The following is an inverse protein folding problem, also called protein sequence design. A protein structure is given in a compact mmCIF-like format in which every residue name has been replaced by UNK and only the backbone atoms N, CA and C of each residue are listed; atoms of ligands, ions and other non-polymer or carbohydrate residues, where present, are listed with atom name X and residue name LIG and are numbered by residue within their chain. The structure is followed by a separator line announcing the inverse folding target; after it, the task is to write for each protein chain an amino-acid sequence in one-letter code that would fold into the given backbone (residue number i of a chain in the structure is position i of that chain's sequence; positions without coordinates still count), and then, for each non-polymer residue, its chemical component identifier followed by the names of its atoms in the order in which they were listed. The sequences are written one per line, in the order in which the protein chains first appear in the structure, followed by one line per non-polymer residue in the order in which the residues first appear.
data_IF_857709237425
#
_entry.id   IF_857709237425
#
_cell.length_a   1.000
_cell.length_b   1.000
_cell.length_c   1.000
_cell.angle_alpha   90.00
_cell.angle_beta   90.00
_cell.angle_gamma   90.00
#
_symmetry.space_group_name_H-M   'P 1'
#
loop_
_entity.id
_entity.type
_entity.pdbx_description
1 polymer ?
#
# COMPACT_ATOMS: atom_id res chain seq x y z
N UNK A 1 7.28 -0.68 29.74
CA UNK A 1 7.07 -2.07 29.45
C UNK A 1 6.02 -2.70 30.25
N UNK A 2 5.40 -3.48 29.37
CA UNK A 2 4.57 -4.15 30.38
C UNK A 2 4.79 -5.60 31.15
N UNK A 3 4.90 -5.30 32.28
CA UNK A 3 5.45 -6.62 33.25
C UNK A 3 5.17 -7.45 33.64
N UNK A 4 5.34 -8.68 34.24
CA UNK A 4 4.94 -10.18 34.47
C UNK A 4 3.36 -9.76 35.44
N UNK A 5 3.13 -9.34 36.08
CA UNK A 5 2.59 -8.86 36.77
C UNK A 5 1.74 -8.26 36.40
N UNK A 6 1.62 -6.94 35.53
CA UNK A 6 0.64 -6.61 34.99
C UNK A 6 -0.10 -7.62 33.58
N UNK A 7 0.54 -8.32 33.24
CA UNK A 7 0.27 -9.16 32.19
C UNK A 7 -0.43 -11.00 32.94
N UNK A 8 -0.43 -10.67 34.15
CA UNK A 8 -1.30 -11.90 34.60
C UNK A 8 -2.46 -11.32 35.04
N UNK A 9 -2.33 -9.66 35.45
CA UNK A 9 -3.52 -9.32 35.78
C UNK A 9 -4.92 -9.30 34.50
N UNK A 10 -4.21 -8.64 33.34
CA UNK A 10 -5.18 -8.84 32.02
C UNK A 10 -4.99 -10.05 31.49
N UNK A 11 -4.61 -11.05 32.02
CA UNK A 11 -4.90 -12.67 31.97
C UNK A 11 -5.86 -12.70 32.48
N UNK A 12 -5.97 -12.62 33.81
CA UNK A 12 -6.52 -13.31 34.56
C UNK A 12 -8.24 -12.42 34.98
N UNK A 13 -7.87 -11.30 34.44
CA UNK A 13 -9.21 -10.21 34.03
C UNK A 13 -10.32 -10.74 32.57
N UNK A 14 -9.60 -10.88 32.06
CA UNK A 14 -9.91 -11.48 30.47
C UNK A 14 -10.35 -12.94 30.83
N UNK A 15 -10.38 -13.70 31.41
CA UNK A 15 -10.45 -14.83 31.90
C UNK A 15 -11.91 -14.88 32.90
N UNK A 16 -12.34 -13.88 33.95
CA UNK A 16 -12.93 -13.67 34.97
C UNK A 16 -14.00 -13.31 33.44
N UNK A 17 -13.85 -12.57 33.02
CA UNK A 17 -14.89 -11.97 31.82
C UNK A 17 -15.78 -12.38 30.58
N UNK A 18 -14.52 -13.89 30.04
CA UNK A 18 -14.96 -14.72 29.38
C UNK A 18 -14.59 -14.09 27.73
N UNK A 19 -13.32 -13.12 27.99
CA UNK A 19 -13.19 -12.27 27.05
C UNK A 19 -11.89 -13.29 25.95
N UNK A 20 -12.29 -13.58 24.89
CA UNK A 20 -11.29 -14.18 24.17
C UNK A 20 -9.75 -13.44 24.30
N UNK A 21 -8.63 -13.95 23.85
CA UNK A 21 -7.28 -12.89 23.99
C UNK A 21 -7.00 -13.03 22.61
N UNK A 22 -7.53 -12.79 21.59
CA UNK A 22 -7.86 -12.49 20.17
C UNK A 22 -9.08 -12.06 19.50
N UNK A 23 -9.09 -11.13 18.60
CA UNK A 23 -10.67 -11.28 17.69
C UNK A 23 -10.48 -9.54 18.20
N UNK A 24 -11.88 -8.96 17.69
CA UNK A 24 -11.96 -7.35 17.42
C UNK A 24 -12.61 -7.40 19.06
N UNK A 25 -12.93 -8.23 19.63
CA UNK A 25 -13.61 -7.43 20.62
C UNK A 25 -12.53 -8.48 22.33
N UNK A 26 -11.22 -8.86 21.95
CA UNK A 26 -10.25 -9.64 22.28
C UNK A 26 -9.56 -8.92 23.34
N UNK A 27 -8.60 -9.46 24.18
CA UNK A 27 -7.92 -8.61 25.24
C UNK A 27 -6.95 -7.47 24.75
N UNK A 28 -6.32 -8.53 23.25
CA UNK A 28 -5.38 -7.26 23.14
C UNK A 28 -5.96 -5.83 22.13
N UNK A 29 -7.39 -6.27 21.44
CA UNK A 29 -8.07 -5.10 20.55
C UNK A 29 -8.56 -4.18 22.02
N UNK A 30 -8.62 -4.37 23.03
CA UNK A 30 -9.13 -3.65 24.05
C UNK A 30 -7.93 -2.66 24.56
N UNK A 31 -6.58 -3.21 25.76
CA UNK A 31 -5.77 -3.06 25.17
C UNK A 31 -4.97 -2.19 24.13
N UNK A 32 -5.28 -2.61 23.08
CA UNK A 32 -4.46 -1.35 21.44
C UNK A 32 -5.12 0.10 21.82
N UNK A 33 -7.06 -0.44 22.01
CA UNK A 33 -7.96 0.75 22.08
C UNK A 33 -7.81 1.46 23.41
N UNK A 34 -7.45 1.22 24.24
CA UNK A 34 -7.02 1.72 25.88
C UNK A 34 -5.93 2.32 25.85
N UNK A 35 -4.50 2.27 25.21
CA UNK A 35 -3.48 2.76 24.75
C UNK A 35 -3.58 3.96 23.88
N UNK A 36 -4.28 3.67 22.89
CA UNK A 36 -4.14 4.78 21.60
C UNK A 36 -5.41 5.54 22.44
N UNK A 37 -6.32 5.55 23.10
CA UNK A 37 -7.55 6.63 23.37
C UNK A 37 -7.11 7.50 24.49
N UNK A 38 -6.06 6.59 25.22
CA UNK A 38 -4.98 7.43 26.31
C UNK A 38 -4.48 8.67 25.63
N UNK A 39 -3.81 7.93 24.94
CA UNK A 39 -2.49 8.64 23.94
C UNK A 39 -2.83 10.35 23.15
N UNK A 40 -4.31 9.67 22.47
CA UNK A 40 -5.12 10.80 22.15
C UNK A 40 -5.69 11.87 22.61
N UNK A 41 -6.03 11.58 24.42
CA UNK A 41 -6.25 12.47 25.51
C UNK A 41 -5.37 12.86 25.69
N UNK A 42 -3.95 12.80 25.86
CA UNK A 42 -2.80 13.57 26.58
C UNK A 42 -2.36 14.31 25.27
N UNK A 43 -2.92 13.79 23.82
CA UNK A 43 -2.58 15.49 22.94
C UNK A 43 -3.25 16.22 22.84
N UNK A 44 -4.58 15.27 23.09
CA UNK A 44 -5.37 16.76 23.70
C UNK A 44 -5.08 17.73 24.73
N UNK A 45 -5.14 17.17 26.02
CA UNK A 45 -4.12 17.98 26.57
C UNK A 45 -3.17 19.08 26.82
N UNK A 46 -2.39 18.57 25.84
CA UNK A 46 -1.19 19.06 25.54
C UNK A 46 -1.72 20.42 24.21
N UNK A 47 -2.34 19.82 23.40
CA UNK A 47 -3.00 21.22 22.50
C UNK A 47 -4.37 22.09 23.43
N UNK A 48 -4.74 21.96 24.04
CA UNK A 48 -5.42 22.36 25.17
C UNK A 48 -4.66 23.27 26.50
N UNK A 49 -3.40 22.64 26.54
CA UNK A 49 -2.83 23.36 27.93
C UNK A 49 -3.19 22.95 28.87
N UNK A 50 -4.19 22.48 29.25
CA UNK A 50 -4.74 21.56 30.34
C UNK A 50 -5.78 20.80 30.59
N UNK A 51 -5.68 19.67 31.51
CA UNK A 51 -6.35 18.49 32.00
C UNK A 51 -7.89 18.30 32.23
N UNK A 52 -7.92 17.37 31.42
CA UNK A 52 -9.85 16.91 31.77
C UNK A 52 -10.51 17.44 33.13
N UNK A 53 -11.28 18.23 33.38
CA UNK A 53 -11.81 18.93 34.68
C UNK A 53 -11.33 20.05 35.30
N UNK A 54 -9.89 20.68 34.41
CA UNK A 54 -8.76 21.65 35.15
C UNK A 54 -9.80 22.81 35.42
N UNK A 55 -9.21 23.33 36.32
CA UNK A 55 -10.70 24.94 36.63
C UNK A 55 -9.49 26.20 35.60
N UNK A 56 -8.22 25.55 35.32
CA UNK A 56 -7.59 26.60 34.23
C UNK A 56 -8.35 26.29 32.83
N UNK A 57 -8.77 25.40 32.67
CA UNK A 57 -9.80 25.60 31.01
C UNK A 57 -10.94 26.21 30.97
N UNK A 58 -11.84 27.04 32.36
CA UNK A 58 -12.49 27.82 32.36
C UNK A 58 -11.94 29.32 31.82
N UNK A 59 -12.85 29.93 30.54
CA UNK A 59 -12.94 30.79 30.26
C UNK A 59 -11.63 30.89 29.21
N UNK A 60 -10.40 29.56 28.73
CA UNK A 60 -9.82 29.43 27.69
C UNK A 60 -9.99 29.88 26.37
N UNK A 61 -11.94 29.35 26.34
CA UNK A 61 -12.32 29.69 24.68
C UNK A 61 -12.35 28.35 23.73
N UNK A 62 -11.86 27.57 24.38
CA UNK A 62 -11.51 26.62 23.74
C UNK A 62 -11.78 25.10 24.49
N UNK A 63 -12.63 24.40 24.66
CA UNK A 63 -13.03 23.32 25.55
C UNK A 63 -13.04 21.72 24.86
N UNK A 64 -12.57 20.54 25.62
CA UNK A 64 -13.32 19.72 25.40
C UNK A 64 -14.65 19.26 25.07
N UNK A 65 -14.80 18.60 23.81
CA UNK A 65 -15.88 18.78 23.50
C UNK A 65 -16.70 17.26 23.30
N UNK A 66 -16.19 16.44 23.97
CA UNK A 66 -16.41 14.40 23.87
C UNK A 66 -15.44 14.35 22.99
N UNK A 67 -16.20 12.88 22.38
CA UNK A 67 -15.73 11.88 21.44
C UNK A 67 -16.33 11.83 20.34
N UNK A 68 -15.48 11.13 19.25
CA UNK A 68 -15.96 11.09 17.70
C UNK A 68 -15.53 9.47 17.70
N UNK A 69 -16.50 8.39 17.64
CA UNK A 69 -15.91 6.79 17.05
C UNK A 69 -15.22 7.11 15.90
N UNK A 70 -14.72 6.26 15.50
CA UNK A 70 -13.97 6.08 14.65
C UNK A 70 -12.97 4.60 14.46
N UNK A 71 -13.81 3.23 13.52
CA UNK A 71 -13.01 2.36 13.45
C UNK A 71 -11.61 2.62 12.67
N UNK A 72 -10.54 1.96 13.54
CA UNK A 72 -9.16 1.97 13.24
C UNK A 72 -8.78 0.20 12.66
N UNK A 73 -8.55 -0.26 11.46
CA UNK A 73 -7.39 -1.31 11.60
C UNK A 73 -6.32 -0.95 11.89
N UNK A 74 -5.64 -2.24 12.40
CA UNK A 74 -4.88 -2.20 13.34
C UNK A 74 -3.72 -4.14 13.25
N UNK A 75 -2.80 -3.94 13.19
CA UNK A 75 -2.23 -5.60 13.07
C UNK A 75 -3.11 -6.49 13.99
N UNK A 76 -3.79 -5.83 15.04
CA UNK A 76 -3.63 -7.06 16.31
C UNK A 76 -6.13 -7.19 16.16
N UNK A 77 -6.49 -6.50 15.01
CA UNK A 77 -7.84 -6.75 14.65
C UNK A 77 -8.22 -4.88 14.45
N UNK A 78 -9.23 -5.42 13.77
CA UNK A 78 -9.89 -3.66 14.12
C UNK A 78 -10.30 -3.11 15.35
N UNK A 79 -10.25 -2.19 15.99
CA UNK A 79 -10.22 -1.62 17.15
C UNK A 79 -11.39 -0.58 16.90
N UNK A 80 -12.51 -0.54 17.47
CA UNK A 80 -13.10 1.18 17.01
C UNK A 80 -12.98 1.84 18.74
N UNK A 81 -12.31 3.05 18.31
CA UNK A 81 -11.77 3.70 19.33
C UNK A 81 -12.81 5.15 19.36
N UNK A 82 -12.31 5.85 21.00
CA UNK A 82 -13.53 6.96 20.58
C UNK A 82 -12.50 8.27 20.44
N UNK A 83 -12.10 9.23 19.86
CA UNK A 83 -11.07 10.11 19.26
C UNK A 83 -11.68 11.42 19.51
N UNK A 84 -10.77 11.90 20.79
CA UNK A 84 -11.35 13.09 21.38
C UNK A 84 -11.14 14.23 20.57
N UNK A 85 -12.66 15.18 20.90
CA UNK A 85 -12.20 16.46 20.11
C UNK A 85 -12.30 17.93 20.57
N UNK A 86 -11.95 19.15 20.30
CA UNK A 86 -12.28 20.23 20.91
C UNK A 86 -13.32 21.14 20.47
N UNK A 87 -13.80 21.96 21.09
CA UNK A 87 -14.72 22.59 20.81
C UNK A 87 -14.71 23.39 19.50
N UNK A 88 -13.24 23.80 19.25
CA UNK A 88 -13.27 24.90 17.90
C UNK A 88 -13.06 23.69 16.62
N UNK A 89 -12.79 22.58 16.96
CA UNK A 89 -12.28 21.64 15.99
C UNK A 89 -11.33 21.98 15.55
N UNK A 90 -10.17 22.73 16.05
CA UNK A 90 -8.66 22.89 15.79
C UNK A 90 -7.81 21.83 15.98
N UNK A 91 -8.17 20.51 17.07
CA UNK A 91 -7.53 19.74 17.30
C UNK A 91 -7.11 18.83 16.30
N UNK A 92 -5.54 18.51 15.66
CA UNK A 92 -5.49 17.69 14.75
C UNK A 92 -4.48 16.71 15.50
N UNK A 93 -5.04 15.52 15.70
CA UNK A 93 -4.86 14.56 16.37
C UNK A 93 -2.68 13.60 15.61
N UNK A 94 -1.67 13.66 15.78
CA UNK A 94 -0.77 12.86 15.13
C UNK A 94 -0.89 11.52 15.11
N UNK A 95 -1.50 10.61 16.64
CA UNK A 95 -1.10 9.60 16.66
C UNK A 95 -2.40 8.86 15.53
N UNK A 96 -3.29 9.19 15.58
CA UNK A 96 -4.42 9.00 14.60
C UNK A 96 -5.14 10.02 13.90
N UNK A 97 -4.50 9.94 12.66
CA UNK A 97 -5.11 11.67 12.00
C UNK A 97 -6.92 11.48 11.32
N UNK A 98 -7.62 12.76 11.52
CA UNK A 98 -8.56 12.59 11.11
C UNK A 98 -9.03 12.39 9.65
N UNK A 99 -9.49 11.31 9.68
CA UNK A 99 -10.00 10.56 8.25
C UNK A 99 -9.34 9.40 8.31
N UNK A 100 -7.84 9.12 8.88
CA UNK A 100 -7.22 7.79 8.78
C UNK A 100 -7.99 6.48 9.90
N UNK A 101 -8.09 5.89 8.41
CA UNK A 101 -8.93 4.22 9.10
C UNK A 101 -7.44 3.26 9.50
N UNK A 102 -6.75 3.35 9.07
CA UNK A 102 -5.28 2.23 8.97
C UNK A 102 -4.33 3.29 9.74
N UNK A 103 -3.40 2.24 11.00
CA UNK A 103 -2.09 2.56 11.01
C UNK A 103 -1.35 2.22 9.70
N UNK A 104 -1.27 3.69 9.41
CA UNK A 104 0.35 2.73 8.36
C UNK A 104 1.42 3.18 8.60
N UNK A 105 2.00 1.56 8.54
CA UNK A 105 3.23 1.43 8.73
C UNK A 105 3.90 0.57 7.82
N UNK A 106 5.07 0.57 7.15
CA UNK A 106 6.06 -0.18 6.63
C UNK A 106 5.58 -1.00 5.26
N UNK A 107 6.56 -0.20 3.81
CA UNK A 107 7.07 -0.39 3.19
C UNK A 107 6.87 -0.07 1.75
N UNK A 108 7.37 0.88 1.69
CA UNK A 108 7.50 1.00 -0.32
C UNK A 108 8.63 -0.36 -0.38
N UNK A 109 8.30 -0.45 -1.12
CA UNK A 109 9.37 -2.03 -1.64
C UNK A 109 9.18 -2.11 -3.03
N UNK A 110 10.57 -1.62 -3.77
CA UNK A 110 10.95 -1.82 -5.49
C UNK A 110 11.30 -3.15 -5.55
N UNK A 111 11.06 -4.11 -6.48
CA UNK A 111 11.34 -5.18 -7.38
C UNK A 111 11.67 -4.60 -8.34
N UNK A 112 13.05 -5.59 -8.68
CA UNK A 112 13.64 -5.43 -9.74
C UNK A 112 13.48 -6.78 -10.48
N UNK A 113 13.64 -6.43 -12.33
CA UNK A 113 13.68 -7.80 -12.97
C UNK A 113 14.88 -7.64 -13.69
N UNK A 114 16.06 -7.97 -13.81
CA UNK A 114 16.96 -7.78 -14.57
C UNK A 114 17.18 -8.44 -16.14
N UNK A 115 18.65 -8.24 -17.02
CA UNK A 115 17.91 -8.84 -18.37
C UNK A 115 18.17 -10.48 -18.65
N UNK A 116 19.02 -10.76 -17.00
CA UNK A 116 18.72 -12.34 -17.19
C UNK A 116 17.08 -12.59 -16.66
N UNK A 117 16.87 -12.12 -16.45
CA UNK A 117 15.00 -12.29 -15.72
C UNK A 117 15.15 -12.85 -14.19
N UNK A 118 15.92 -12.13 -13.86
CA UNK A 118 16.15 -12.73 -12.10
C UNK A 118 15.45 -11.64 -11.42
N UNK A 119 14.65 -11.58 -10.45
CA UNK A 119 14.05 -10.84 -9.78
C UNK A 119 14.51 -10.68 -8.49
N UNK A 120 14.53 -9.53 -8.30
CA UNK A 120 15.66 -8.66 -6.64
C UNK A 120 14.99 -7.51 -5.99
N UNK A 121 14.69 -8.21 -4.68
CA UNK A 121 14.31 -6.89 -3.84
C UNK A 121 15.60 -5.86 -4.19
N UNK A 122 14.95 -4.16 -4.96
CA UNK A 122 15.77 -3.07 -5.06
C UNK A 122 16.39 -2.72 -3.86
N UNK A 123 15.41 -2.13 -2.99
CA UNK A 123 15.71 -1.48 -1.84
C UNK A 123 13.89 -1.43 -1.25
N UNK A 124 13.89 -1.32 -0.22
CA UNK A 124 12.99 -0.90 1.25
C UNK A 124 13.07 0.16 1.55
N UNK A 125 11.92 0.72 1.83
CA UNK A 125 12.00 2.43 2.24
C UNK A 125 10.74 2.22 3.61
N UNK A 126 10.55 2.96 4.19
CA UNK A 126 9.38 3.58 5.28
C UNK A 126 9.22 5.20 4.63
N UNK A 127 7.96 4.67 3.64
CA UNK A 127 7.60 6.27 3.50
C UNK A 127 7.37 6.92 4.79
N UNK A 128 7.92 8.35 4.54
CA UNK A 128 7.07 9.62 5.70
C UNK A 128 6.33 9.71 5.95
N UNK A 129 5.76 9.91 7.38
CA UNK A 129 4.97 10.08 8.08
C UNK A 129 3.60 10.71 7.19
N UNK A 130 4.08 11.73 6.40
CA UNK A 130 3.14 12.76 5.71
C UNK A 130 2.60 12.19 4.63
N UNK A 131 3.19 10.84 4.30
CA UNK A 131 2.51 10.43 3.01
C UNK A 131 3.84 10.10 1.86
N UNK A 132 3.26 9.50 0.47
CA UNK A 132 4.61 9.31 -0.36
C UNK A 132 4.32 10.72 -1.08
N UNK A 133 5.41 11.27 -1.05
CA UNK A 133 5.49 12.49 -1.90
C UNK A 133 6.09 12.33 -3.06
N UNK A 134 6.21 13.53 -4.19
CA UNK A 134 6.72 13.28 -5.18
C UNK A 134 8.10 13.65 -4.95
N UNK A 135 8.65 14.50 -4.01
CA UNK A 135 9.84 14.04 -3.05
C UNK A 135 10.37 12.76 -2.81
N UNK A 136 9.89 12.02 -1.71
CA UNK A 136 9.98 11.10 -1.61
C UNK A 136 10.11 9.70 -2.74
N UNK A 137 9.47 10.32 -3.35
CA UNK A 137 9.93 9.21 -5.17
C UNK A 137 10.86 9.37 -5.39
N UNK A 138 11.40 10.99 -5.64
CA UNK A 138 12.52 11.49 -6.48
C UNK A 138 14.05 11.17 -5.80
N UNK A 139 14.22 10.95 -4.36
CA UNK A 139 14.91 10.42 -3.76
C UNK A 139 15.26 9.25 -3.84
N UNK A 140 14.23 8.39 -3.48
CA UNK A 140 14.10 6.87 -3.76
C UNK A 140 14.19 6.25 -5.17
N UNK A 141 14.15 7.31 -5.98
CA UNK A 141 14.80 6.92 -7.70
C UNK A 141 16.63 7.09 -7.89
N UNK A 142 16.40 8.27 -7.23
CA UNK A 142 17.95 9.36 -7.58
C UNK A 142 18.59 8.73 -6.67
N UNK A 143 18.18 7.61 -5.39
CA UNK A 143 19.42 6.19 -4.94
C UNK A 143 19.30 5.29 -5.53
N UNK A 144 18.37 4.77 -6.26
CA UNK A 144 18.76 3.94 -7.12
C UNK A 144 19.85 4.01 -8.18
N UNK A 145 19.35 4.88 -9.16
CA UNK A 145 20.52 5.58 -9.54
C UNK A 145 21.72 5.37 -9.57
N UNK A 146 22.24 5.93 -7.81
CA UNK A 146 23.19 6.29 -7.39
C UNK A 146 24.06 5.12 -7.01
N UNK A 147 23.25 3.74 -6.84
CA UNK A 147 23.72 2.29 -6.46
C UNK A 147 24.18 1.61 -7.88
N UNK A 148 23.81 2.54 -9.16
CA UNK A 148 24.27 2.04 -10.39
C UNK A 148 22.91 1.14 -11.65
N UNK A 149 21.50 1.66 -11.08
CA UNK A 149 20.44 1.41 -12.22
C UNK A 149 20.45 2.53 -13.07
N UNK A 150 21.32 2.39 -14.09
CA UNK A 150 21.11 3.26 -15.21
C UNK A 150 20.21 3.28 -16.37
N UNK A 151 19.25 2.39 -16.27
CA UNK A 151 18.24 2.95 -17.30
C UNK A 151 16.91 1.91 -16.80
N UNK A 152 16.15 1.93 -17.05
CA UNK A 152 14.56 1.65 -16.79
C UNK A 152 13.85 1.76 -18.12
N UNK A 153 13.71 0.22 -18.33
CA UNK A 153 12.53 -0.05 -19.30
C UNK A 153 11.13 0.05 -19.29
N UNK A 154 10.91 -0.06 -18.10
CA UNK A 154 9.20 -0.50 -17.51
C UNK A 154 9.28 -0.28 -15.95
N UNK A 155 8.48 0.62 -15.75
CA UNK A 155 7.96 1.10 -14.37
C UNK A 155 6.37 0.77 -13.76
N UNK A 156 6.20 -0.44 -13.39
CA UNK A 156 5.26 -0.96 -12.97
C UNK A 156 4.39 -0.36 -11.52
N UNK A 157 3.77 0.70 -11.39
CA UNK A 157 3.30 1.05 -10.03
C UNK A 157 1.48 0.97 -9.98
N UNK A 158 1.38 1.16 -8.38
CA UNK A 158 -0.07 1.33 -8.26
C UNK A 158 -0.91 3.16 -7.94
N UNK A 159 -1.37 3.60 -9.25
CA UNK A 159 -1.63 5.13 -9.31
C UNK A 159 -1.03 5.84 -8.40
N UNK A 160 0.26 5.94 -7.41
CA UNK A 160 1.03 6.86 -6.77
C UNK A 160 0.92 7.68 -7.08
N UNK A 161 0.79 8.96 -6.48
CA UNK A 161 0.90 10.30 -7.17
C UNK A 161 2.12 10.83 -6.91
N UNK A 162 2.85 11.33 -8.24
CA UNK A 162 4.52 11.84 -7.95
C UNK A 162 5.45 11.10 -8.59
N UNK A 163 4.92 9.73 -8.14
CA UNK A 163 5.93 8.73 -8.86
C UNK A 163 5.98 8.37 -10.15
N UNK A 164 5.19 8.85 -11.37
CA UNK A 164 5.47 8.93 -12.56
C UNK A 164 6.70 10.03 -13.28
N UNK A 165 5.77 11.11 -12.57
CA UNK A 165 6.53 12.59 -13.00
C UNK A 165 8.03 12.33 -12.37
N UNK A 166 8.45 11.95 -10.88
CA UNK A 166 9.94 11.14 -10.42
C UNK A 166 10.39 10.40 -11.42
N UNK A 167 9.70 9.38 -11.94
CA UNK A 167 10.46 8.22 -12.65
C UNK A 167 11.03 8.90 -14.21
N UNK A 168 10.03 9.39 -14.63
CA UNK A 168 10.52 10.40 -16.09
C UNK A 168 11.52 11.47 -15.78
N UNK A 169 11.40 12.02 -14.75
CA UNK A 169 12.68 12.92 -14.09
C UNK A 169 14.01 12.08 -14.07
N UNK A 170 13.81 11.29 -13.46
CA UNK A 170 15.20 10.05 -13.37
C UNK A 170 15.60 9.35 -14.41
N UNK A 171 14.92 8.77 -15.31
CA UNK A 171 14.52 8.14 -16.35
C UNK A 171 13.98 8.64 -17.42
N UNK A 172 14.65 9.73 -18.20
CA UNK A 172 13.68 10.03 -19.28
C UNK A 172 13.19 9.19 -20.04
N UNK A 173 13.40 7.64 -20.58
CA UNK A 173 13.14 7.03 -21.17
C UNK A 173 12.17 6.08 -21.00
N UNK A 174 11.92 6.02 -19.56
CA UNK A 174 11.02 4.92 -18.69
C UNK A 174 9.66 4.74 -19.10
N UNK A 175 9.05 4.26 -19.73
CA UNK A 175 7.57 3.58 -19.61
C UNK A 175 7.05 3.35 -18.35
N UNK A 176 6.48 4.56 -17.99
CA UNK A 176 5.59 4.24 -16.58
C UNK A 176 3.82 3.34 -17.14
N UNK A 177 4.02 2.45 -16.44
CA UNK A 177 2.90 1.49 -16.50
C UNK A 177 1.87 1.65 -15.35
N UNK A 178 0.89 1.90 -14.83
CA UNK A 178 -0.23 1.29 -14.48
C UNK A 178 -0.81 0.16 -14.11
N UNK A 179 -0.35 -0.51 -12.95
CA UNK A 179 -1.01 -1.77 -12.56
C UNK A 179 -1.88 -2.21 -12.65
N UNK A 180 -2.90 -3.26 -13.99
CA UNK A 180 -3.68 -3.62 -14.00
C UNK A 180 -4.93 -4.10 -13.15
N UNK A 181 -3.83 -4.52 -12.54
CA UNK A 181 -5.15 -5.65 -11.15
C UNK A 181 -5.00 -4.56 -9.97
N UNK A 182 -4.21 -3.33 -9.49
CA UNK A 182 -4.83 -2.88 -9.05
C UNK A 182 -5.51 -1.65 -9.79
N UNK A 183 -5.46 -1.04 -11.02
CA UNK A 183 -7.04 -0.10 -11.45
C UNK A 183 -7.75 -1.33 -11.21
N UNK A 184 -7.79 -2.37 -11.53
CA UNK A 184 -9.31 -2.95 -11.37
C UNK A 184 -10.09 -3.25 -9.91
N UNK A 185 -8.79 -3.37 -8.92
CA UNK A 185 -9.25 -3.30 -7.93
C UNK A 185 -9.83 -1.96 -6.95
N UNK A 186 -9.22 -0.78 -7.50
CA UNK A 186 -9.69 0.82 -7.74
C UNK A 186 -10.54 0.73 -8.24
N UNK A 187 -11.46 0.04 -9.36
CA UNK A 187 -12.77 0.18 -10.05
C UNK A 187 -13.53 -0.45 -9.30
N UNK A 188 -13.50 -1.13 -8.49
CA UNK A 188 -14.47 -1.98 -7.69
C UNK A 188 -14.91 -1.91 -6.41
N UNK A 189 -14.20 -0.73 -5.69
CA UNK A 189 -13.99 0.24 -4.93
C UNK A 189 -15.12 0.67 -4.77
N UNK A 190 -15.57 1.41 -5.99
CA UNK A 190 -16.21 2.57 -6.58
C UNK A 190 -17.77 1.25 -6.59
N UNK A 191 -17.98 0.27 -6.83
CA UNK A 191 -19.21 -0.62 -7.02
C UNK A 191 -19.67 -1.47 -5.93
N UNK A 192 -21.15 -1.64 -5.32
CA UNK A 192 -21.24 -2.41 -4.73
C UNK A 192 -20.79 -4.06 -5.33
N UNK A 193 -20.66 -5.23 -4.03
CA UNK A 193 -20.25 -6.51 -4.16
C UNK A 193 -21.14 -7.40 -5.46
N UNK A 194 -22.69 -7.22 -5.21
CA UNK A 194 -23.49 -7.82 -6.12
C UNK A 194 -23.27 -7.71 -7.27
N UNK A 195 -22.68 -6.55 -8.07
CA UNK A 195 -22.23 -6.12 -9.70
C UNK A 195 -20.61 -6.78 -9.95
N UNK A 196 -19.63 -6.90 -8.90
CA UNK A 196 -18.39 -7.29 -9.23
C UNK A 196 -18.20 -8.32 -10.08
N UNK A 197 -19.16 -9.35 -10.29
CA UNK A 197 -19.01 -10.54 -11.19
C UNK A 197 -18.93 -9.88 -12.63
N UNK A 198 -19.85 -9.00 -12.81
CA UNK A 198 -20.79 -8.85 -13.59
C UNK A 198 -19.46 -7.21 -14.52
N UNK A 199 -18.94 -6.41 -13.54
CA UNK A 199 -18.23 -5.06 -13.66
C UNK A 199 -16.62 -6.17 -14.22
N UNK A 200 -15.74 -7.15 -13.45
CA UNK A 200 -14.77 -8.15 -13.49
C UNK A 200 -14.59 -8.79 -15.23
N UNK A 201 -15.86 -9.12 -15.25
CA UNK A 201 -15.94 -9.65 -16.86
C UNK A 201 -15.80 -8.85 -18.09
N UNK A 202 -16.46 -8.24 -17.51
CA UNK A 202 -16.49 -6.24 -18.79
C UNK A 202 -15.17 -5.36 -18.43
N UNK A 203 -14.39 -5.76 -17.30
CA UNK A 203 -13.51 -5.21 -17.42
C UNK A 203 -12.24 -5.86 -17.84
N UNK A 204 -12.48 -7.30 -18.08
CA UNK A 204 -11.43 -8.13 -18.49
C UNK A 204 -11.11 -7.86 -20.16
N UNK A 205 -12.52 -7.38 -20.63
CA UNK A 205 -12.55 -7.60 -22.17
C UNK A 205 -11.58 -6.60 -22.45
N UNK A 206 -11.08 -5.53 -21.54
CA UNK A 206 -10.62 -4.37 -22.01
C UNK A 206 -8.85 -4.69 -22.01
N UNK A 207 -8.38 -5.16 -20.70
CA UNK A 207 -6.89 -5.42 -20.30
C UNK A 207 -6.45 -6.67 -21.37
N UNK A 208 -7.24 -7.99 -21.70
CA UNK A 208 -7.50 -8.86 -22.20
C UNK A 208 -7.49 -8.59 -24.14
N UNK A 209 -7.47 -7.24 -24.41
CA UNK A 209 -7.78 -6.85 -26.47
C UNK A 209 -6.63 -7.19 -26.90
N UNK A 210 -6.77 -7.09 -27.83
CA UNK A 210 -5.52 -7.70 -29.14
C UNK A 210 -4.37 -6.39 -28.76
N UNK A 211 -4.61 -5.22 -29.11
CA UNK A 211 -4.19 -3.51 -29.11
C UNK A 211 -4.85 -2.54 -28.31
N UNK A 212 -4.34 -1.63 -28.53
CA UNK A 212 -4.57 -0.47 -27.83
C UNK A 212 -5.93 0.10 -28.25
N UNK A 213 -6.34 -0.05 -30.01
CA UNK A 213 -7.51 0.68 -30.70
C UNK A 213 -8.45 -0.43 -30.19
N UNK A 214 -8.78 -1.93 -29.80
CA UNK A 214 -9.52 -3.20 -29.49
C UNK A 214 -9.74 -2.57 -28.02
N UNK A 215 -8.91 -2.16 -26.98
CA UNK A 215 -8.93 -1.97 -25.82
C UNK A 215 -9.89 -0.73 -26.02
N UNK A 216 -9.43 0.66 -26.56
CA UNK A 216 -10.39 1.78 -26.25
C UNK A 216 -11.82 1.04 -26.44
N UNK A 217 -12.19 0.36 -28.04
CA UNK A 217 -13.91 -0.07 -28.11
C UNK A 217 -13.98 -0.89 -26.60
N UNK A 218 -13.63 -1.55 -26.27
CA UNK A 218 -13.82 -2.10 -25.19
C UNK A 218 -13.93 -1.50 -23.98
N UNK A 219 -13.18 0.03 -23.64
CA UNK A 219 -13.67 0.48 -22.72
C UNK A 219 -15.08 1.59 -23.02
N UNK A 220 -15.07 1.90 -24.34
CA UNK A 220 -16.65 2.29 -24.39
C UNK A 220 -17.48 1.84 -24.34
N UNK A 221 -17.66 0.03 -24.99
CA UNK A 221 -19.08 -0.10 -24.80
C UNK A 221 -19.02 -0.85 -23.51
N UNK A 222 -17.90 -0.79 -22.58
CA UNK A 222 -17.65 -0.92 -21.03
C UNK A 222 -18.70 0.54 -20.19
N UNK A 223 -18.36 1.53 -21.20
CA UNK A 223 -19.02 2.41 -20.53
C UNK A 223 -20.58 2.99 -20.70
N UNK A 224 -20.94 2.66 -22.10
CA UNK A 224 -21.76 2.80 -22.30
C UNK A 224 -22.96 1.44 -21.22
N UNK A 225 -22.44 0.45 -20.89
CA UNK A 225 -23.12 -0.54 -20.04
C UNK A 225 -23.01 0.19 -18.56
N UNK A 226 -22.48 0.84 -18.20
CA UNK A 226 -21.76 0.93 -16.81
C UNK A 226 -21.68 2.26 -16.38
N UNK A 227 -21.51 3.31 -17.14
CA UNK A 227 -21.62 4.74 -16.95
C UNK A 227 -22.44 5.61 -16.10
N UNK A 228 -23.73 5.25 -16.77
CA UNK A 228 -24.95 5.76 -16.09
C UNK A 228 -25.32 5.52 -14.09
N UNK A 229 -24.50 4.01 -14.22
CA UNK A 229 -24.67 3.70 -12.47
C UNK A 229 -23.54 4.26 -11.51
N UNK A 230 -22.60 3.99 -12.49
CA UNK A 230 -20.70 4.12 -12.12
C UNK A 230 -20.20 4.79 -12.63
N UNK A 231 -20.27 6.06 -12.66
CA UNK A 231 -19.46 7.15 -13.96
C UNK A 231 -17.98 7.03 -12.83
N UNK A 232 -17.52 7.63 -11.91
CA UNK A 232 -16.53 7.24 -11.10
C UNK A 232 -15.51 6.07 -11.84
N UNK A 233 -15.93 5.08 -12.17
CA UNK A 233 -15.11 3.93 -12.64
C UNK A 233 -14.55 4.42 -14.16
N UNK A 234 -15.46 4.65 -15.13
CA UNK A 234 -15.15 5.26 -16.28
C UNK A 234 -14.33 6.40 -16.30
N UNK A 235 -14.33 7.42 -15.73
CA UNK A 235 -13.64 8.60 -15.03
C UNK A 235 -12.18 7.91 -14.81
N UNK A 236 -11.96 6.82 -13.94
CA UNK A 236 -10.94 6.29 -13.48
C UNK A 236 -10.56 6.03 -14.83
N UNK A 237 -10.96 4.91 -15.20
CA UNK A 237 -9.69 4.37 -16.51
C UNK A 237 -9.36 5.31 -17.63
N UNK A 238 -10.77 6.38 -18.29
CA UNK A 238 -10.33 7.75 -18.87
C UNK A 238 -8.97 8.26 -18.60
N UNK A 239 -9.17 8.66 -16.98
CA UNK A 239 -7.90 9.20 -16.22
C UNK A 239 -6.61 8.95 -16.55
N UNK A 240 -6.41 7.57 -16.44
CA UNK A 240 -5.28 6.86 -15.95
C UNK A 240 -5.19 5.98 -17.62
N UNK A 241 -5.48 6.55 -18.58
CA UNK A 241 -5.56 5.56 -19.82
C UNK A 241 -4.35 5.38 -20.48
N UNK A 242 -3.25 6.88 -20.74
CA UNK A 242 -2.18 6.92 -20.88
C UNK A 242 -1.16 5.70 -19.92
N UNK A 243 -1.48 5.68 -18.94
CA UNK A 243 -0.74 4.95 -18.25
C UNK A 243 -0.90 3.12 -17.90
N UNK A 244 -1.94 3.03 -18.41
CA UNK A 244 -3.06 1.32 -18.47
C UNK A 244 -2.19 1.19 -19.87
N UNK A 245 -2.33 1.88 -21.12
CA UNK A 245 -1.90 1.15 -22.51
C UNK A 245 -0.89 0.57 -22.61
N UNK A 246 0.55 1.21 -22.68
CA UNK A 246 1.56 0.83 -22.89
C UNK A 246 2.09 -0.64 -23.16
N UNK A 247 1.55 -1.31 -21.90
CA UNK A 247 1.83 -3.13 -21.86
C UNK A 247 1.41 -3.68 -23.29
N UNK A 248 -0.26 -2.61 -23.83
CA UNK A 248 -0.49 -3.62 -24.97
C UNK A 248 -0.09 -3.05 -26.20
N UNK A 249 0.98 -2.83 -26.69
CA UNK A 249 2.35 -2.91 -27.53
C UNK A 249 3.00 -3.93 -27.36
N UNK A 250 2.96 -4.68 -26.38
CA UNK A 250 3.82 -6.30 -26.20
C UNK A 250 2.61 -7.45 -26.76
N UNK A 251 3.02 -8.08 -27.05
CA UNK A 251 2.17 -9.82 -27.88
C UNK A 251 1.71 -10.17 -26.21
N UNK A 252 0.48 -10.49 -26.60
CA UNK A 252 -0.53 -11.02 -25.40
C UNK A 252 0.43 -12.26 -23.99
N UNK A 253 1.45 -12.91 -24.63
CA UNK A 253 2.75 -14.01 -24.42
C UNK A 253 3.29 -13.16 -23.57
N UNK A 254 3.84 -11.77 -23.74
CA UNK A 254 4.75 -10.92 -23.12
C UNK A 254 3.82 -10.23 -21.93
N UNK A 255 2.49 -9.77 -22.16
CA UNK A 255 1.83 -8.84 -21.15
C UNK A 255 2.07 -9.40 -20.03
N UNK A 256 1.76 -10.46 -19.44
CA UNK A 256 1.48 -10.89 -18.39
C UNK A 256 3.25 -11.09 -17.49
N UNK A 257 3.69 -10.72 -17.92
CA UNK A 257 4.95 -10.51 -17.30
C UNK A 257 4.95 -9.14 -17.15
N UNK A 258 4.54 -7.95 -17.15
CA UNK A 258 4.41 -6.84 -17.09
C UNK A 258 3.12 -6.36 -16.25
N UNK A 259 1.76 -7.07 -16.29
CA UNK A 259 0.68 -6.66 -15.41
C UNK A 259 0.30 -7.00 -14.60
N UNK A 260 1.18 -8.72 -14.40
CA UNK A 260 1.15 -9.26 -13.21
C UNK A 260 1.59 -9.00 -11.40
N UNK A 261 0.81 -8.86 -10.88
CA UNK A 261 1.26 -8.70 -9.28
C UNK A 261 1.48 -8.86 -8.75
N UNK A 262 1.71 -11.10 -8.93
CA UNK A 262 1.62 -12.17 -8.20
C UNK A 262 2.61 -12.56 -7.25
N UNK A 263 4.14 -11.58 -8.08
CA UNK A 263 5.63 -11.41 -7.61
C UNK A 263 5.38 -10.14 -6.27
N UNK A 264 4.79 -9.09 -6.34
CA UNK A 264 4.67 -8.19 -5.08
C UNK A 264 3.64 -8.79 -4.31
N UNK A 265 2.92 -9.29 -5.19
CA UNK A 265 1.38 -10.09 -4.09
C UNK A 265 1.94 -11.35 -3.26
N UNK A 266 3.17 -12.18 -3.80
CA UNK A 266 3.59 -13.27 -2.98
C UNK A 266 4.30 -12.82 -2.00
N UNK A 267 5.34 -11.72 -2.68
CA UNK A 267 5.97 -10.73 -1.36
C UNK A 267 5.74 -10.36 -0.46
N UNK A 268 4.36 -9.28 -0.44
CA UNK A 268 3.90 -8.48 0.58
C UNK A 268 3.15 -9.51 1.47
N UNK A 269 2.66 -10.35 1.16
CA UNK A 269 1.80 -11.95 1.65
C UNK A 269 2.89 -12.30 2.73
N UNK A 270 3.85 -12.73 2.08
CA UNK A 270 5.30 -13.31 2.73
C UNK A 270 5.44 -12.29 4.06
N UNK A 271 5.85 -11.36 3.92
CA UNK A 271 6.24 -9.35 4.23
C UNK A 271 5.09 -9.67 5.88
N UNK A 272 4.10 -9.70 5.52
CA UNK A 272 2.57 -9.69 6.31
C UNK A 272 2.70 -10.73 7.18
N UNK A 273 3.16 -11.97 6.51
CA UNK A 273 3.20 -13.05 7.65
C UNK A 273 4.25 -12.73 8.61
N UNK A 274 5.49 -12.61 8.40
CA UNK A 274 6.45 -12.40 9.45
C UNK A 274 6.06 -11.01 10.32
N UNK A 275 5.44 -9.95 9.85
CA UNK A 275 5.11 -8.90 10.45
C UNK A 275 3.74 -9.20 11.62
N UNK A 276 2.93 -10.06 11.30
CA UNK A 276 1.27 -10.66 12.02
C UNK A 276 1.40 -10.67 13.09
N UNK A 277 2.60 -11.97 13.46
CA UNK A 277 3.13 -11.93 14.99
C UNK A 277 3.96 -11.17 16.03
N UNK A 278 4.47 -9.86 15.63
CA UNK A 278 5.08 -9.16 15.95
C UNK A 278 4.61 -7.88 16.98
N UNK A 279 3.31 -8.23 16.36
CA UNK A 279 2.88 -6.55 17.00
C UNK A 279 2.78 -5.14 17.20
N UNK A 280 3.82 -4.76 17.64
CA UNK A 280 4.50 -3.51 17.46
C UNK A 280 5.91 -3.43 17.45
N UNK A 281 6.99 -2.62 16.78
CA UNK A 281 8.10 -2.83 16.48
C UNK A 281 8.62 -1.43 17.50
N UNK A 282 9.74 -1.39 18.00
CA UNK A 282 10.31 -0.81 18.80
C UNK A 282 10.86 0.87 17.65
N UNK A 283 11.12 0.80 17.33
CA UNK A 283 11.92 1.57 16.48
C UNK A 283 11.60 1.07 14.76
N UNK A 284 11.25 2.26 13.84
CA UNK A 284 11.39 1.70 12.31
C UNK A 284 12.70 1.14 12.03
N UNK A 285 13.87 1.28 12.74
CA UNK A 285 14.83 0.36 11.90
C UNK A 285 15.08 -0.98 12.97
N UNK A 286 14.10 -1.37 13.55
CA UNK A 286 13.74 -2.62 14.23
C UNK A 286 12.74 -3.37 13.18
N UNK A 287 12.19 -2.03 12.71
CA UNK A 287 10.74 -3.03 11.52
C UNK A 287 11.93 -3.51 10.39
N UNK A 288 12.89 -2.43 9.89
CA UNK A 288 13.34 -2.74 8.90
C UNK A 288 14.69 -3.71 8.76
N UNK A 289 14.91 -3.92 10.15
CA UNK A 289 15.86 -4.97 10.17
C UNK A 289 14.90 -6.63 10.19
N UNK A 290 13.80 -6.70 10.63
CA UNK A 290 13.05 -7.64 10.59
C UNK A 290 12.64 -8.09 9.38
N UNK A 291 11.98 -6.87 8.64
CA UNK A 291 11.66 -6.92 6.99
C UNK A 291 12.69 -7.46 6.19
N UNK A 292 14.07 -6.59 6.15
CA UNK A 292 15.53 -7.35 5.16
C UNK A 292 15.97 -8.58 5.53
N UNK A 293 15.54 -8.99 7.28
CA UNK A 293 15.47 -10.57 7.49
C UNK A 293 14.73 -11.21 6.91
N UNK A 294 13.45 -10.98 6.98
CA UNK A 294 12.50 -11.94 6.06
C UNK A 294 12.96 -12.04 4.50
N UNK A 295 13.39 -10.74 3.54
CA UNK A 295 14.12 -10.77 2.39
C UNK A 295 15.10 -11.55 2.14
N UNK A 296 16.04 -11.65 3.37
CA UNK A 296 17.22 -12.16 2.13
C UNK A 296 17.38 -13.89 3.00
N UNK A 297 16.24 -14.10 4.14
CA UNK A 297 15.66 -15.12 4.14
C UNK A 297 15.12 -16.18 2.82
N UNK A 298 14.42 -15.12 2.22
CA UNK A 298 13.81 -15.30 0.83
C UNK A 298 14.59 -15.90 -0.40
N UNK A 299 15.55 -14.62 -0.29
CA UNK A 299 16.84 -15.15 -1.29
C UNK A 299 17.69 -16.20 -0.82
N UNK A 300 17.94 -16.63 0.07
CA UNK A 300 18.55 -17.63 0.43
C UNK A 300 17.87 -18.95 0.09
N UNK A 301 16.74 -19.23 0.50
CA UNK A 301 15.90 -20.23 0.58
C UNK A 301 15.78 -20.25 -1.03
N UNK A 302 16.38 -19.25 -2.06
CA UNK A 302 16.32 -19.59 -3.62
C UNK A 302 17.52 -20.09 -4.29
N UNK A 303 18.09 -20.01 -3.18
CA UNK A 303 19.79 -20.65 -3.90
C UNK A 303 19.49 -22.38 -3.13
N UNK A 304 19.69 -23.23 -3.83
CA UNK A 304 20.44 -23.11 -5.88
C UNK A 304 18.53 -23.11 -6.58
N UNK A 305 17.71 -22.99 -6.14
CA UNK A 305 16.19 -22.86 -7.08
C UNK A 305 16.73 -21.37 -7.98
N UNK A 306 17.90 -21.46 -9.03
CA UNK A 306 17.49 -20.36 -10.29
C UNK A 306 15.73 -20.02 -10.41
N UNK A 307 14.99 -20.38 -10.08
CA UNK A 307 13.87 -20.45 -10.36
C UNK A 307 12.63 -19.50 -10.14
N UNK A 308 12.93 -18.27 -10.01
CA UNK A 308 12.74 -16.83 -10.11
C UNK A 308 12.79 -16.12 -10.95
N UNK A 309 13.70 -16.86 -12.51
CA UNK A 309 13.34 -16.85 -13.89
C UNK A 309 11.94 -16.86 -14.39
N UNK A 310 11.52 -15.65 -14.40
CA UNK A 310 10.49 -15.34 -15.04
C UNK A 310 10.41 -16.30 -16.20
N UNK A 311 9.46 -17.35 -16.16
CA UNK A 311 8.88 -18.09 -17.05
C UNK A 311 8.41 -17.58 -18.66
N UNK A 312 9.29 -18.41 -19.41
CA UNK A 312 9.37 -17.35 -20.64
C UNK A 312 9.64 -16.01 -21.16
N UNK A 313 10.88 -15.92 -20.33
CA UNK A 313 11.89 -14.99 -19.87
C UNK A 313 12.62 -14.86 -21.48
N UNK A 314 12.84 -15.70 -21.55
CA UNK A 314 13.65 -15.62 -23.47
C UNK A 314 13.11 -15.08 -24.48
N UNK A 315 11.20 -15.02 -24.58
CA UNK A 315 10.67 -14.82 -25.36
C UNK A 315 10.04 -13.43 -24.87
N UNK A 316 10.22 -12.85 -23.62
CA UNK A 316 9.88 -11.41 -23.06
C UNK A 316 10.90 -10.57 -23.20
N UNK A 317 12.26 -10.91 -23.32
CA UNK A 317 13.37 -10.56 -23.60
C UNK A 317 13.43 -9.98 -25.25
N UNK A 318 13.24 -10.96 -25.83
CA UNK A 318 13.09 -10.47 -27.19
C UNK A 318 12.33 -9.88 -27.77
N UNK A 319 11.70 -9.81 -26.94
CA UNK A 319 10.04 -8.38 -27.48
C UNK A 319 10.75 -7.21 -26.93
N UNK A 320 10.91 -7.49 -25.85
CA UNK A 320 11.71 -6.00 -25.28
C UNK A 320 12.88 -5.49 -25.72
N UNK A 321 13.71 -5.99 -26.40
CA UNK A 321 15.34 -5.94 -27.05
C UNK A 321 14.85 -5.60 -28.60
N UNK A 322 13.57 -5.59 -29.25
CA UNK A 322 12.95 -5.36 -30.26
C UNK A 322 12.23 -3.77 -30.03
N UNK A 323 11.51 -3.48 -28.94
CA UNK A 323 10.35 -2.45 -28.15
C UNK A 323 11.46 -1.53 -27.71
N UNK A 324 12.55 -1.59 -26.97
CA UNK A 324 13.48 -1.01 -26.62
C UNK A 324 14.40 -1.18 -27.04
N UNK A 325 14.81 -0.92 -28.57
CA UNK A 325 15.87 -0.81 -29.39
C UNK A 325 17.12 0.01 -28.82
N UNK A 326 18.71 -0.17 -28.67
CA UNK A 326 19.86 0.13 -27.87
C UNK A 326 19.78 0.39 -26.61
N UNK A 327 18.58 0.20 -25.92
CA UNK A 327 18.57 0.01 -24.18
C UNK A 327 18.95 -1.26 -23.58
N UNK A 328 18.81 -2.15 -24.21
CA UNK A 328 18.99 -3.55 -23.76
C UNK A 328 20.23 -4.46 -24.04
N UNK A 329 21.67 -3.74 -23.28
CA UNK A 329 22.84 -4.72 -23.26
C UNK A 329 22.63 -6.31 -23.62
N UNK A 330 23.12 -6.10 -25.14
CA UNK A 330 23.49 -7.41 -25.91
C UNK A 330 23.96 -8.29 -24.96
N UNK A 331 23.29 -10.06 -24.72
CA UNK A 331 23.58 -10.99 -24.27
C UNK A 331 25.08 -11.60 -23.82
#
# INVERSE_FOLDING_TARGET
MIDGALADQLLAKAEAEGVELLGPDGLLSQVTKAVLERALGEELTEHLGYEKHDPAGRGSGNSRNGATGKRLLTEAGAVDLQVPRDWRGSFEPKIVRKGQTRLDGFNDLAIGIDCEGAKQVLGMWVGASTGESAKFWMSVLAELRNRGVRDVCILCCDGLSGLPEAATTVWPQVTVQLCVVHLIRASLRYASRKYWPALAKDLKAIYTASDEAAAAAALEAFAEQWEARYPAIVRLWRTHWQEFTPFLAFPPEVRRAIYTTNLIESLNARLRKVTRNRGQFPSEQAALKVLYLAVRNLEDYRTPNIGIRTSGWKQVLQAFTIYFEGRIPAP
#
